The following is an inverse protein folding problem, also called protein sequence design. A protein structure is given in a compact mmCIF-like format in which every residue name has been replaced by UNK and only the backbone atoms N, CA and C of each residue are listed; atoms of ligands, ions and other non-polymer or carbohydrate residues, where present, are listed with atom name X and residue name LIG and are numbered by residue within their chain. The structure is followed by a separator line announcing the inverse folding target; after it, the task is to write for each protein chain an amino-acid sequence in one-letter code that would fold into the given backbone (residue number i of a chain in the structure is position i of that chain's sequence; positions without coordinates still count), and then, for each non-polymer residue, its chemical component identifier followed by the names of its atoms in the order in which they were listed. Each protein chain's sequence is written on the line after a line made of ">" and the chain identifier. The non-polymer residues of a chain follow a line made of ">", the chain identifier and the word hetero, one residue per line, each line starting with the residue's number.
data_IF_827609504302
#
_entry.id   IF_827609504302
#
_cell.length_a   1.000
_cell.length_b   1.000
_cell.length_c   1.000
_cell.angle_alpha   90.00
_cell.angle_beta   90.00
_cell.angle_gamma   90.00
#
_symmetry.space_group_name_H-M   'P 1'
#
loop_
_entity.id
_entity.type
_entity.pdbx_description
1 polymer ?
#
# COMPACT_ATOMS: atom_id res chain seq x y z
N UNK A 1 6.35 -18.25 -56.26
CA UNK A 1 5.59 -17.04 -56.11
C UNK A 1 4.85 -17.22 -55.10
N UNK A 2 4.72 -16.89 -53.98
CA UNK A 2 3.71 -17.14 -52.21
C UNK A 2 4.00 -16.12 -51.84
N UNK A 3 3.27 -15.39 -52.11
CA UNK A 3 2.62 -13.81 -51.22
C UNK A 3 2.18 -13.94 -49.59
N UNK A 4 3.27 -13.38 -48.95
CA UNK A 4 3.22 -13.09 -47.28
C UNK A 4 1.63 -12.98 -46.85
N UNK A 5 0.67 -13.16 -46.23
CA UNK A 5 -0.11 -12.79 -45.28
C UNK A 5 0.48 -13.02 -43.86
N UNK A 6 0.74 -11.43 -43.69
CA UNK A 6 1.21 -10.84 -42.15
C UNK A 6 0.21 -9.75 -41.93
N UNK A 7 -0.58 -9.67 -40.95
CA UNK A 7 -1.06 -8.57 -40.78
C UNK A 7 -2.50 -8.55 -40.52
N UNK A 8 -3.03 -8.60 -38.95
CA UNK A 8 -4.21 -8.05 -38.27
C UNK A 8 -4.29 -8.30 -36.97
N UNK A 9 -3.34 -8.72 -36.04
CA UNK A 9 -3.81 -9.18 -34.69
C UNK A 9 -3.04 -8.20 -33.69
N UNK A 10 -2.66 -7.23 -34.19
CA UNK A 10 -1.62 -6.58 -33.65
C UNK A 10 -1.89 -5.05 -33.40
N UNK A 11 -3.28 -4.37 -33.93
CA UNK A 11 -4.05 -2.95 -34.15
C UNK A 11 -5.02 -3.08 -33.26
N UNK A 12 -5.84 -4.50 -32.70
CA UNK A 12 -6.92 -4.24 -32.17
C UNK A 12 -7.16 -4.50 -30.41
N UNK A 13 -5.83 -4.36 -29.79
CA UNK A 13 -5.38 -4.87 -28.46
C UNK A 13 -5.27 -2.92 -28.18
N UNK A 14 -4.78 -2.35 -28.87
CA UNK A 14 -4.15 -1.14 -29.01
C UNK A 14 -5.35 0.00 -28.70
N UNK A 15 -6.30 -0.13 -29.68
CA UNK A 15 -7.36 0.63 -29.64
C UNK A 15 -8.22 0.96 -28.59
N UNK A 16 -8.43 -0.71 -27.97
CA UNK A 16 -9.36 -1.03 -26.92
C UNK A 16 -8.65 -0.33 -25.35
N UNK A 17 -7.24 -0.67 -25.45
CA UNK A 17 -6.85 0.51 -24.28
C UNK A 17 -6.46 1.62 -23.95
N UNK A 18 -6.51 2.55 -25.37
CA UNK A 18 -6.58 3.53 -25.65
C UNK A 18 -7.95 4.43 -25.34
N UNK A 19 -9.02 3.31 -25.94
CA UNK A 19 -10.66 3.92 -25.74
C UNK A 19 -11.07 3.64 -23.96
N UNK A 20 -10.19 2.72 -23.06
CA UNK A 20 -10.40 2.16 -21.70
C UNK A 20 -10.07 3.79 -21.22
N UNK A 21 -8.32 4.11 -21.56
CA UNK A 21 -8.03 5.57 -21.08
C UNK A 21 -8.26 6.28 -21.68
N UNK A 22 -8.79 6.47 -22.46
CA UNK A 22 -9.67 7.88 -22.81
C UNK A 22 -11.45 7.67 -22.19
N UNK A 23 -12.09 6.82 -22.15
CA UNK A 23 -12.89 7.22 -21.28
C UNK A 23 -12.74 7.23 -19.69
N UNK A 24 -11.82 6.61 -19.45
CA UNK A 24 -11.24 6.82 -17.45
C UNK A 24 -11.04 7.65 -17.76
N UNK A 25 -10.11 9.03 -18.50
CA UNK A 25 -9.27 9.95 -18.43
C UNK A 25 -10.94 11.20 -18.73
N UNK A 26 -11.61 10.95 -19.92
CA UNK A 26 -12.92 11.73 -19.67
C UNK A 26 -13.93 11.29 -18.89
N UNK A 27 -14.15 10.41 -17.91
CA UNK A 27 -14.35 10.64 -16.98
C UNK A 27 -14.22 11.15 -15.46
N UNK A 28 -12.78 11.15 -15.34
CA UNK A 28 -12.08 11.91 -14.48
C UNK A 28 -12.41 13.37 -14.94
N UNK A 29 -11.65 13.77 -16.36
CA UNK A 29 -12.06 15.20 -16.39
C UNK A 29 -13.44 15.81 -16.21
N UNK A 30 -14.36 14.79 -16.56
CA UNK A 30 -15.85 15.65 -15.95
C UNK A 30 -16.32 15.36 -14.72
N UNK A 31 -15.87 14.96 -13.86
CA UNK A 31 -15.67 15.01 -12.45
C UNK A 31 -14.70 16.37 -11.79
N UNK A 32 -13.75 16.28 -12.51
CA UNK A 32 -12.68 17.55 -12.11
C UNK A 32 -13.94 18.96 -12.67
N UNK A 33 -14.66 18.84 -13.40
CA UNK A 33 -15.57 20.37 -13.67
C UNK A 33 -16.54 20.40 -12.94
N UNK A 34 -16.94 19.45 -12.44
CA UNK A 34 -18.20 19.40 -11.74
C UNK A 34 -17.92 20.09 -9.89
N UNK A 35 -16.76 19.44 -9.65
CA UNK A 35 -16.39 20.00 -8.22
C UNK A 35 -15.34 20.43 -7.66
N UNK A 36 -15.30 22.02 -8.18
CA UNK A 36 -14.10 23.22 -7.32
C UNK A 36 -15.01 23.20 -6.68
N UNK A 37 -15.30 22.23 -5.32
CA UNK A 37 -15.79 22.23 -3.98
C UNK A 37 -14.20 22.42 -3.12
N UNK A 38 -13.96 23.99 -3.28
CA UNK A 38 -12.95 24.36 -2.10
C UNK A 38 -13.27 23.45 -1.29
N UNK A 39 -12.58 22.61 -0.60
CA UNK A 39 -12.79 21.21 0.61
C UNK A 39 -12.32 22.12 1.77
N UNK A 40 -12.56 23.24 2.66
CA UNK A 40 -11.94 23.27 3.34
C UNK A 40 -11.65 22.38 4.51
N UNK A 41 -10.64 22.20 4.84
CA UNK A 41 -10.01 21.61 6.24
C UNK A 41 -11.13 20.87 7.39
N UNK A 42 -10.63 19.64 7.52
CA UNK A 42 -11.60 19.09 8.50
C UNK A 42 -11.76 20.00 9.54
N UNK A 43 -12.50 20.09 10.17
CA UNK A 43 -12.44 20.39 11.48
C UNK A 43 -11.74 19.57 12.73
N UNK A 44 -10.85 19.53 12.89
CA UNK A 44 -9.74 18.74 13.63
C UNK A 44 -9.63 18.84 15.37
N UNK A 45 -10.75 19.55 16.00
CA UNK A 45 -10.85 19.70 17.19
C UNK A 45 -12.55 18.62 17.41
N UNK A 46 -13.02 18.16 16.03
CA UNK A 46 -14.41 18.11 16.56
C UNK A 46 -14.29 16.80 17.27
N UNK A 47 -15.36 16.21 17.83
CA UNK A 47 -15.31 15.29 18.91
C UNK A 47 -15.22 14.09 17.32
N UNK A 48 -15.78 14.15 16.39
CA UNK A 48 -16.17 12.91 15.14
C UNK A 48 -14.80 12.99 14.57
N UNK A 49 -13.93 13.89 14.16
CA UNK A 49 -12.92 13.63 13.97
C UNK A 49 -11.90 12.98 14.84
N UNK A 50 -11.79 13.69 15.65
CA UNK A 50 -10.89 12.93 16.99
C UNK A 50 -11.27 11.29 17.33
N UNK A 51 -12.65 11.09 17.15
CA UNK A 51 -12.54 9.58 17.33
C UNK A 51 -12.53 8.90 16.10
N UNK A 52 -12.41 9.30 15.26
CA UNK A 52 -12.22 8.63 13.52
C UNK A 52 -10.45 8.83 13.74
N UNK A 53 -9.97 9.41 13.99
CA UNK A 53 -8.16 10.24 14.24
C UNK A 53 -8.06 9.37 15.01
N UNK A 54 -8.36 8.91 16.32
CA UNK A 54 -8.18 7.72 17.51
C UNK A 54 -8.01 5.94 16.55
N UNK A 55 -8.90 5.73 15.92
CA UNK A 55 -8.41 4.76 14.86
C UNK A 55 -7.69 4.76 13.75
N UNK A 56 -7.59 5.82 12.85
CA UNK A 56 -6.51 5.74 11.97
C UNK A 56 -5.05 5.44 11.89
N UNK A 57 -4.94 6.70 13.10
CA UNK A 57 -3.59 7.09 13.85
C UNK A 57 -3.05 6.16 14.80
N UNK A 58 -3.84 5.05 15.17
CA UNK A 58 -3.59 3.29 15.86
C UNK A 58 -3.56 3.07 14.72
N UNK A 59 -3.95 2.73 13.58
CA UNK A 59 -3.60 1.89 12.64
C UNK A 59 -2.01 1.98 12.11
N UNK A 60 -1.60 3.15 11.76
CA UNK A 60 -0.64 3.91 11.51
C UNK A 60 0.68 3.62 12.24
N UNK A 61 0.06 3.62 13.87
CA UNK A 61 1.56 3.52 15.10
C UNK A 61 1.31 1.64 15.15
N UNK A 62 0.62 0.93 14.48
CA UNK A 62 0.35 -0.15 14.93
C UNK A 62 1.41 -0.61 13.70
N UNK A 63 1.13 -0.34 12.41
CA UNK A 63 1.70 -0.77 11.26
C UNK A 63 3.48 -0.66 11.43
N UNK A 64 3.18 1.13 11.71
CA UNK A 64 5.19 0.91 11.88
C UNK A 64 5.99 0.35 13.29
N UNK A 65 4.82 -0.07 14.07
CA UNK A 65 5.61 -1.14 15.30
C UNK A 65 5.32 -2.66 14.44
N UNK A 66 4.80 -3.36 13.51
CA UNK A 66 4.93 -4.38 13.03
C UNK A 66 5.82 -4.22 11.71
N UNK A 67 5.94 -3.24 11.31
CA UNK A 67 6.77 -3.35 10.32
C UNK A 67 8.19 -3.43 10.92
N UNK A 68 8.81 -2.80 12.22
CA UNK A 68 9.48 -2.71 12.98
C UNK A 68 10.24 -4.31 13.42
N UNK A 69 9.23 -4.99 13.46
CA UNK A 69 9.25 -6.15 13.97
C UNK A 69 9.48 -7.24 12.99
N UNK A 70 9.24 -6.94 11.76
CA UNK A 70 8.76 -7.89 10.40
C UNK A 70 10.29 -7.52 9.73
N UNK A 71 10.97 -6.21 10.11
CA UNK A 71 12.29 -5.90 9.35
C UNK A 71 13.52 -6.72 10.04
N UNK A 72 13.21 -6.72 11.09
CA UNK A 72 13.61 -7.96 12.59
C UNK A 72 14.28 -8.94 11.92
N UNK A 73 12.90 -9.70 12.02
CA UNK A 73 12.60 -11.14 11.28
C UNK A 73 13.06 -11.16 9.96
N UNK A 74 13.00 -10.78 8.88
CA UNK A 74 13.80 -10.61 7.76
C UNK A 74 15.12 -10.71 7.91
N UNK A 75 15.56 -9.72 8.97
CA UNK A 75 17.22 -10.10 9.11
C UNK A 75 17.53 -10.97 9.57
N UNK A 76 17.19 -12.08 10.76
CA UNK A 76 16.94 -13.17 10.95
C UNK A 76 17.55 -14.63 9.74
N UNK A 77 16.43 -13.99 8.45
CA UNK A 77 15.84 -14.42 7.33
C UNK A 77 16.81 -14.60 6.28
N UNK A 78 17.65 -13.60 6.22
CA UNK A 78 18.61 -12.80 5.14
C UNK A 78 19.80 -12.27 5.65
N UNK A 79 20.54 -13.00 6.06
CA UNK A 79 21.64 -12.52 6.88
C UNK A 79 22.51 -11.68 5.96
N UNK A 80 22.76 -12.24 4.62
CA UNK A 80 23.80 -11.25 4.04
C UNK A 80 23.09 -9.75 3.72
N UNK A 81 21.75 -9.70 3.93
CA UNK A 81 20.76 -8.31 3.73
C UNK A 81 20.80 -7.73 5.10
N UNK A 82 21.30 -8.34 6.35
CA UNK A 82 21.03 -8.16 7.67
C UNK A 82 21.30 -6.52 8.23
N UNK A 83 22.24 -6.07 7.91
CA UNK A 83 22.56 -4.39 8.48
C UNK A 83 21.64 -3.78 7.39
N UNK A 84 21.64 -4.19 6.38
CA UNK A 84 20.14 -3.02 5.72
C UNK A 84 18.86 -2.93 6.47
N UNK A 85 18.14 -4.28 6.45
CA UNK A 85 17.37 -4.74 7.08
C UNK A 85 16.88 -4.00 8.54
N UNK A 86 18.46 -4.09 9.41
CA UNK A 86 18.33 -3.32 10.91
C UNK A 86 18.52 -1.64 10.50
N UNK A 87 18.43 -1.62 9.89
CA UNK A 87 18.90 -0.16 9.20
C UNK A 87 16.99 0.54 9.06
N UNK A 88 16.83 -0.48 7.83
CA UNK A 88 15.03 -0.09 7.68
C UNK A 88 13.94 -0.25 8.80
N UNK A 89 14.70 -1.44 9.77
CA UNK A 89 13.67 -1.09 11.24
C UNK A 89 13.59 -0.15 11.96
N UNK A 90 14.86 0.52 12.06
CA UNK A 90 15.18 1.46 13.20
C UNK A 90 14.31 2.80 12.24
N UNK A 91 14.41 3.06 11.11
CA UNK A 91 13.54 4.00 10.11
C UNK A 91 12.15 3.83 10.82
N UNK A 92 11.60 2.63 10.92
CA UNK A 92 9.54 2.16 11.23
C UNK A 92 9.86 3.18 13.05
N UNK A 93 10.80 2.56 13.61
CA UNK A 93 10.48 2.55 14.97
C UNK A 93 10.63 4.61 14.94
N UNK A 94 11.09 5.26 14.06
CA UNK A 94 11.21 6.48 14.39
C UNK A 94 9.99 6.97 13.89
N UNK A 95 9.93 6.47 12.72
CA UNK A 95 8.25 7.28 11.88
C UNK A 95 7.06 6.41 13.31
N UNK A 96 7.22 5.16 13.83
CA UNK A 96 6.16 5.36 14.52
C UNK A 96 5.84 5.94 16.08
N UNK A 97 7.29 6.77 16.11
CA UNK A 97 6.90 7.95 17.18
C UNK A 97 6.71 9.10 16.86
N UNK A 98 7.12 9.54 15.74
CA UNK A 98 6.86 10.59 14.98
C UNK A 98 4.91 10.62 14.91
N UNK A 99 4.50 9.20 14.47
CA UNK A 99 3.08 9.07 14.24
C UNK A 99 2.33 9.19 16.16
N UNK A 100 2.46 8.50 16.91
CA UNK A 100 2.32 9.13 18.53
C UNK A 100 2.61 10.38 18.63
N UNK A 101 3.85 11.33 18.32
CA UNK A 101 3.46 12.75 18.26
C UNK A 101 2.04 13.72 17.64
N UNK A 102 1.82 12.84 16.68
CA UNK A 102 1.08 13.35 15.77
C UNK A 102 -0.40 13.26 16.89
N UNK A 103 -1.14 12.17 17.43
CA UNK A 103 -1.64 11.57 18.35
C UNK A 103 -1.79 12.69 19.39
N UNK A 104 -0.79 12.70 20.20
CA UNK A 104 -0.69 13.62 21.10
C UNK A 104 -0.65 15.25 20.93
N UNK A 105 -0.37 15.62 19.50
CA UNK A 105 -0.63 16.93 19.11
C UNK A 105 -1.99 17.57 18.93
N UNK A 106 -2.77 16.38 18.83
CA UNK A 106 -4.48 16.68 18.36
C UNK A 106 -4.95 16.38 19.73
N UNK A 107 -4.54 15.55 21.02
CA UNK A 107 -5.04 15.23 22.30
C UNK A 107 -5.31 14.15 22.28
N UNK A 108 -5.27 12.86 21.20
CA UNK A 108 -6.17 11.62 20.94
C UNK A 108 -5.42 10.60 21.35
N UNK A 109 -6.19 10.06 21.80
CA UNK A 109 -5.43 8.35 22.43
C UNK A 109 -5.50 7.53 21.26
N UNK A 110 -4.55 6.92 21.10
CA UNK A 110 -4.85 6.25 19.75
C UNK A 110 -5.83 4.70 20.26
N UNK A 111 -6.78 4.41 19.60
CA UNK A 111 -7.35 3.12 20.00
C UNK A 111 -6.40 1.40 19.37
N UNK A 112 -5.58 1.55 20.08
CA UNK A 112 -4.21 0.73 19.93
C UNK A 112 -4.98 -0.93 19.47
N UNK A 113 -6.52 -1.23 20.34
CA UNK A 113 -7.04 -2.89 20.23
C UNK A 113 -7.52 -2.75 18.84
N UNK A 114 -8.50 -1.61 18.67
CA UNK A 114 -8.94 -1.71 16.66
C UNK A 114 -7.88 -1.70 15.96
N UNK A 115 -6.40 -1.39 16.25
CA UNK A 115 -5.09 -1.50 15.32
C UNK A 115 -5.14 -2.66 15.19
N UNK A 116 -4.61 -3.62 16.45
CA UNK A 116 -4.55 -5.10 16.51
C UNK A 116 -5.27 -5.73 15.43
N UNK A 117 -6.62 -5.63 16.06
CA UNK A 117 -7.51 -6.34 14.98
C UNK A 117 -7.33 -6.02 13.32
N UNK A 118 -6.98 -4.98 13.29
CA UNK A 118 -7.20 -4.55 11.84
C UNK A 118 -6.04 -5.44 10.80
N UNK A 119 -4.68 -5.25 12.19
CA UNK A 119 -3.81 -6.06 11.05
C UNK A 119 -4.01 -7.69 11.09
N UNK A 120 -4.61 -8.15 12.80
CA UNK A 120 -4.51 -9.60 12.69
C UNK A 120 -4.58 -10.38 11.77
N UNK A 121 -4.78 -10.52 10.66
CA UNK A 121 -4.59 -11.25 9.33
C UNK A 121 -3.70 -11.27 8.74
N UNK A 122 -3.10 -10.39 8.16
CA UNK A 122 -2.02 -9.86 7.45
C UNK A 122 -0.91 -10.49 8.61
N UNK A 123 -0.72 -9.61 9.37
CA UNK A 123 0.78 -9.94 10.75
C UNK A 123 0.33 -11.70 11.04
N UNK A 124 -0.76 -12.48 10.83
CA UNK A 124 -0.80 -13.67 11.39
C UNK A 124 -0.13 -14.72 9.76
N UNK A 125 -0.18 -14.22 8.89
CA UNK A 125 0.26 -14.87 7.95
C UNK A 125 1.76 -14.51 7.37
N UNK A 126 2.37 -13.90 7.81
CA UNK A 126 3.45 -12.94 7.94
C UNK A 126 4.46 -13.69 8.70
N UNK A 127 3.99 -14.05 10.20
CA UNK A 127 4.93 -14.88 11.09
C UNK A 127 4.57 -16.49 10.74
N UNK A 128 3.39 -16.76 10.32
CA UNK A 128 3.58 -18.18 9.63
C UNK A 128 4.38 -18.12 8.39
N UNK A 129 4.33 -17.41 7.30
CA UNK A 129 5.49 -17.67 6.36
C UNK A 129 7.22 -17.34 7.20
N UNK A 130 7.09 -16.43 7.67
CA UNK A 130 8.43 -16.41 8.96
C UNK A 130 8.93 -17.84 9.27
N UNK A 131 7.90 -18.03 9.93
CA UNK A 131 8.41 -19.65 10.99
C UNK A 131 8.79 -20.70 10.06
N UNK A 132 8.04 -20.43 8.50
CA UNK A 132 8.23 -21.49 7.87
C UNK A 132 9.22 -21.46 6.41
N UNK A 133 10.44 -20.16 6.88
CA UNK A 133 11.11 -19.40 6.10
C UNK A 133 10.65 -19.40 4.46
N UNK A 134 9.64 -18.89 4.22
CA UNK A 134 9.33 -18.21 3.03
C UNK A 134 9.59 -16.95 2.82
N UNK A 135 10.75 -16.89 2.99
CA UNK A 135 10.88 -14.95 2.81
C UNK A 135 10.41 -14.15 1.18
N UNK A 136 10.38 -15.39 0.14
CA UNK A 136 9.47 -14.36 -0.80
C UNK A 136 8.17 -13.73 -0.47
N UNK A 137 7.19 -14.58 0.40
CA UNK A 137 5.59 -14.58 1.23
C UNK A 137 6.22 -13.11 2.20
N UNK A 138 7.59 -13.69 3.15
CA UNK A 138 6.82 -12.27 3.84
C UNK A 138 7.71 -10.99 3.35
N UNK A 139 8.41 -10.50 2.44
CA UNK A 139 8.75 -9.64 1.43
C UNK A 139 7.65 -9.41 0.47
N UNK A 140 6.61 -9.94 0.58
CA UNK A 140 5.45 -9.48 -0.63
C UNK A 140 4.54 -8.53 0.30
N UNK A 141 4.35 -9.51 1.71
CA UNK A 141 3.58 -8.84 3.01
C UNK A 141 4.24 -7.56 3.24
N UNK A 142 5.68 -7.74 3.54
CA UNK A 142 5.96 -6.48 4.57
C UNK A 142 6.70 -5.35 3.09
N UNK A 143 7.26 -5.66 2.18
CA UNK A 143 7.94 -4.82 1.64
C UNK A 143 7.13 -4.00 0.38
N UNK A 144 5.98 -4.96 -0.17
CA UNK A 144 5.00 -4.77 -1.30
C UNK A 144 3.90 -4.19 -0.50
N UNK A 145 3.16 -5.03 0.05
CA UNK A 145 1.35 -4.70 0.20
C UNK A 145 1.72 -3.70 0.90
N UNK A 146 2.47 -3.57 2.55
CA UNK A 146 2.53 -2.51 3.71
C UNK A 146 2.62 -1.48 3.08
N UNK A 147 4.28 -1.66 2.74
CA UNK A 147 4.56 -0.32 1.89
C UNK A 147 3.88 0.41 0.90
N UNK A 148 3.81 0.00 -0.24
CA UNK A 148 2.87 0.87 -1.10
C UNK A 148 1.09 1.28 -0.40
N UNK A 149 0.85 0.33 0.42
CA UNK A 149 -0.77 0.63 0.70
C UNK A 149 -0.35 2.03 1.79
N UNK A 150 1.17 2.48 2.52
CA UNK A 150 1.77 3.40 3.60
C UNK A 150 1.86 4.63 2.41
N UNK A 151 2.62 4.51 1.44
CA UNK A 151 3.04 5.41 0.78
C UNK A 151 1.46 5.77 0.05
N UNK A 152 0.49 5.18 -0.24
CA UNK A 152 -0.92 5.74 -1.02
C UNK A 152 -1.34 6.51 -0.02
N UNK A 153 -2.07 5.22 1.58
CA UNK A 153 -2.75 6.38 2.46
C UNK A 153 -1.95 8.01 2.97
N UNK A 154 -0.88 7.87 3.04
CA UNK A 154 0.22 8.82 3.46
C UNK A 154 0.14 9.91 2.75
N UNK A 155 0.31 9.79 1.29
CA UNK A 155 0.04 10.62 -0.02
C UNK A 155 -1.42 11.29 -0.28
N UNK A 156 -2.75 10.83 0.42
CA UNK A 156 -3.99 10.84 0.04
C UNK A 156 -4.19 11.63 1.32
N UNK A 157 -3.17 11.66 2.63
CA UNK A 157 -3.95 12.10 3.98
C UNK A 157 -2.87 13.53 3.92
N UNK A 158 -1.47 13.30 3.25
CA UNK A 158 -0.60 14.88 3.29
C UNK A 158 -1.51 16.05 3.28
N UNK A 159 -2.66 15.93 2.26
CA UNK A 159 -3.19 17.43 1.71
C UNK A 159 -4.43 18.00 2.38
N UNK A 160 -4.88 17.13 3.69
CA UNK A 160 -6.27 16.49 4.31
C UNK A 160 -5.38 17.29 6.12
N UNK A 161 -4.00 16.54 6.03
CA UNK A 161 -3.89 16.63 7.59
C UNK A 161 -3.72 17.93 7.75
N UNK A 162 -3.75 18.16 9.67
CA UNK A 162 -2.89 19.45 10.20
C UNK A 162 -1.58 19.15 9.86
N UNK A 163 -1.55 20.94 10.20
CA UNK A 163 0.07 21.60 9.88
C UNK A 163 1.19 20.41 10.83
N UNK A 164 0.94 20.10 11.81
CA UNK A 164 2.14 19.05 12.12
C UNK A 164 2.13 17.58 11.96
N UNK A 165 0.58 17.17 11.95
CA UNK A 165 1.14 15.87 11.07
C UNK A 165 1.62 15.62 9.53
N UNK A 166 1.17 16.91 8.86
CA UNK A 166 1.46 17.04 7.26
C UNK A 166 2.91 16.60 7.12
N UNK A 167 3.83 17.33 8.08
CA UNK A 167 4.76 17.61 7.83
C UNK A 167 6.33 16.48 8.43
N UNK A 168 5.00 15.63 9.48
CA UNK A 168 5.76 14.39 10.00
C UNK A 168 5.48 13.41 8.57
N UNK A 169 4.54 13.24 8.09
CA UNK A 169 4.59 12.15 6.73
C UNK A 169 5.00 12.73 5.87
N UNK A 170 4.76 13.88 5.74
CA UNK A 170 5.88 14.35 4.31
C UNK A 170 7.49 13.89 4.36
N UNK A 171 7.82 13.20 5.85
CA UNK A 171 8.86 13.17 6.10
C UNK A 171 8.63 11.59 5.49
N UNK A 172 8.51 10.86 6.16
CA UNK A 172 8.08 9.81 6.66
C UNK A 172 8.14 8.80 5.06
N UNK A 173 7.20 9.35 4.27
CA UNK A 173 6.63 9.15 2.90
C UNK A 173 8.03 9.38 2.10
N UNK A 174 9.12 9.74 2.32
CA UNK A 174 10.37 9.80 1.74
C UNK A 174 11.00 8.63 1.83
N UNK A 175 11.13 8.03 3.03
CA UNK A 175 11.73 6.76 3.71
C UNK A 175 11.05 5.59 3.25
N UNK A 176 9.70 5.72 3.14
CA UNK A 176 8.97 4.46 2.77
C UNK A 176 9.45 4.01 1.22
N UNK A 177 9.46 4.96 0.28
CA UNK A 177 10.17 4.56 -0.75
C UNK A 177 11.66 3.61 -1.04
N UNK A 178 12.05 3.73 0.21
CA UNK A 178 13.60 3.14 0.14
C UNK A 178 13.05 1.96 1.01
N UNK A 179 12.25 1.14 1.49
CA UNK A 179 11.77 0.27 2.24
C UNK A 179 11.34 -0.60 1.35
N UNK A 180 10.29 -0.03 -0.21
CA UNK A 180 9.24 -0.49 -0.88
C UNK A 180 10.69 -1.00 -2.21
N UNK A 181 11.93 0.00 -2.16
CA UNK A 181 13.38 -0.48 -3.75
C UNK A 181 13.69 -1.89 -2.90
N UNK A 182 14.24 -1.80 -1.70
CA UNK A 182 14.91 -3.15 -0.46
C UNK A 182 14.12 -4.50 -1.57
N UNK A 183 12.36 -4.54 -0.70
CA UNK A 183 11.67 -5.52 -1.52
C UNK A 183 11.53 -5.71 -3.20
N UNK A 184 11.45 -4.73 -3.90
CA UNK A 184 12.04 -4.90 -5.28
C UNK A 184 13.04 -5.06 -5.83
N UNK A 185 14.26 -5.06 -5.57
CA UNK A 185 15.03 -5.40 -5.88
C UNK A 185 15.60 -6.74 -5.66
N UNK A 186 15.47 -7.01 -4.44
CA UNK A 186 15.58 -8.48 -3.68
C UNK A 186 14.79 -9.75 -4.44
N UNK A 187 13.29 -8.95 -4.88
CA UNK A 187 12.70 -9.84 -5.26
C UNK A 187 12.73 -9.95 -7.21
N UNK A 188 13.17 -8.75 -7.33
CA UNK A 188 13.51 -9.11 -9.19
C UNK A 188 15.06 -9.55 -9.06
N UNK A 189 15.91 -9.86 -8.07
CA UNK A 189 17.30 -10.65 -8.52
C UNK A 189 16.42 -11.96 -8.05
N UNK A 190 15.73 -12.40 -7.59
CA UNK A 190 15.29 -13.73 -7.30
C UNK A 190 13.99 -14.40 -7.90
N UNK A 191 13.64 -13.13 -9.47
CA UNK A 191 12.45 -13.34 -9.72
C UNK A 191 12.13 -14.85 -10.48
N UNK A 192 12.63 -15.26 -10.97
CA UNK A 192 12.93 -16.86 -11.91
C UNK A 192 12.38 -17.80 -10.71
N UNK A 193 13.27 -17.68 -9.59
CA UNK A 193 12.93 -19.13 -8.77
C UNK A 193 11.51 -18.01 -7.58
N UNK A 194 10.97 -16.94 -7.25
CA UNK A 194 10.52 -16.20 -6.40
C UNK A 194 9.15 -15.98 -7.14
N UNK A 195 8.44 -16.19 -8.34
CA UNK A 195 7.33 -16.11 -9.29
C UNK A 195 5.95 -17.23 -8.96
N UNK A 196 6.30 -18.02 -8.62
CA UNK A 196 5.45 -18.90 -8.35
C UNK A 196 4.40 -18.84 -7.01
N UNK A 197 6.07 -18.72 -5.83
CA UNK A 197 5.31 -18.28 -4.55
C UNK A 197 4.84 -16.69 -4.30
N UNK A 198 5.47 -15.89 -5.08
CA UNK A 198 4.78 -14.29 -5.36
C UNK A 198 2.88 -14.56 -6.25
N UNK A 199 2.70 -15.33 -6.92
CA UNK A 199 1.32 -15.40 -7.74
C UNK A 199 0.78 -15.74 -6.02
N UNK A 200 0.94 -17.24 -5.79
CA UNK A 200 0.41 -17.72 -4.68
C UNK A 200 0.01 -16.58 -3.31
N UNK A 201 1.28 -16.19 -2.52
CA UNK A 201 1.42 -15.08 -1.99
C UNK A 201 0.33 -13.93 -1.63
N UNK A 202 0.47 -13.35 -3.59
CA UNK A 202 -0.83 -12.35 -3.50
C UNK A 202 -2.14 -12.68 -3.47
N UNK A 203 -2.07 -14.21 -4.28
CA UNK A 203 -3.79 -14.77 -4.03
C UNK A 203 -4.46 -14.64 -2.92
N UNK A 204 -3.41 -14.92 -1.89
CA UNK A 204 -3.89 -14.90 -0.12
C UNK A 204 -4.02 -13.76 0.51
N UNK A 205 -3.11 -12.80 0.39
CA UNK A 205 -2.89 -11.74 1.08
C UNK A 205 -3.50 -10.52 0.48
N UNK A 206 -3.59 -10.25 -0.62
CA UNK A 206 -4.05 -9.21 -1.49
C UNK A 206 -5.67 -9.16 -1.05
N UNK A 207 -6.62 -9.99 -0.88
CA UNK A 207 -8.07 -10.24 -0.63
C UNK A 207 -8.00 -9.66 1.02
N UNK A 208 -6.87 -9.59 1.80
CA UNK A 208 -7.35 -9.15 3.14
C UNK A 208 -7.18 -7.64 2.99
N UNK A 209 -6.67 -7.05 2.17
CA UNK A 209 -6.07 -5.56 2.59
C UNK A 209 -7.39 -5.12 1.81
N UNK A 210 -8.39 -5.33 0.95
CA UNK A 210 -9.56 -5.39 0.59
C UNK A 210 -10.61 -5.42 1.63
N UNK A 211 -10.53 -6.30 2.72
CA UNK A 211 -11.50 -6.14 3.97
C UNK A 211 -11.04 -5.00 5.18
N UNK A 212 -9.42 -5.11 4.82
CA UNK A 212 -8.63 -4.25 5.89
C UNK A 212 -9.56 -2.30 5.37
N UNK A 213 -9.21 -2.02 3.96
CA UNK A 213 -9.84 -0.81 3.22
C UNK A 213 -11.50 -0.43 3.62
N UNK A 214 -12.43 -1.53 3.58
CA UNK A 214 -13.71 -1.47 4.05
C UNK A 214 -13.73 -0.90 5.46
N UNK A 215 -12.85 -1.71 6.43
CA UNK A 215 -13.15 -1.57 7.86
C UNK A 215 -13.00 -0.27 8.30
N UNK A 216 -12.34 0.40 7.26
CA UNK A 216 -11.86 1.73 7.48
C UNK A 216 -12.21 2.95 6.81
N UNK A 217 -13.10 2.53 5.52
CA UNK A 217 -13.78 3.62 5.09
C UNK A 217 -14.24 4.84 5.60
N UNK A 218 -15.40 5.06 6.18
CA UNK A 218 -16.23 5.72 6.91
C UNK A 218 -15.12 6.58 7.58
N UNK A 219 -14.18 6.04 8.38
CA UNK A 219 -12.95 7.12 9.35
C UNK A 219 -12.10 7.46 7.89
N UNK A 220 -12.00 7.03 7.21
CA UNK A 220 -11.03 8.06 6.30
C UNK A 220 -11.60 8.69 5.72
N UNK A 221 -13.01 8.52 5.39
CA UNK A 221 -13.70 10.00 5.11
C UNK A 221 -13.79 11.05 5.78
N UNK A 222 -13.95 10.58 7.15
CA UNK A 222 -14.18 11.81 8.30
C UNK A 222 -12.99 12.44 8.16
N UNK A 223 -11.91 11.97 8.29
CA UNK A 223 -10.49 12.90 7.94
C UNK A 223 -10.76 13.73 6.81
N UNK A 224 -11.59 12.86 5.64
CA UNK A 224 -11.39 14.06 4.35
C UNK A 224 -10.21 12.78 3.37
N UNK A 225 -10.15 11.67 3.83
CA UNK A 225 -9.61 10.85 2.52
C UNK A 225 -10.68 9.99 1.95
N UNK A 226 -10.52 9.91 0.39
CA UNK A 226 -11.79 9.13 -0.18
C UNK A 226 -11.23 8.03 -0.39
N UNK A 227 -11.49 6.86 -0.04
CA UNK A 227 -11.04 5.65 -0.18
C UNK A 227 -11.01 4.75 -1.90
N UNK A 228 -11.65 5.62 -2.43
CA UNK A 228 -11.61 5.33 -4.00
C UNK A 228 -9.87 5.63 -4.49
N UNK A 229 -9.78 6.48 -4.36
CA UNK A 229 -8.51 7.21 -4.47
C UNK A 229 -7.58 6.44 -3.75
N UNK A 230 -7.68 5.84 -2.41
CA UNK A 230 -6.70 5.52 -1.44
C UNK A 230 -6.43 3.99 -2.13
N UNK A 231 -7.67 3.44 -2.86
CA UNK A 231 -7.33 2.31 -3.70
C UNK A 231 -6.62 2.16 -4.85
N UNK A 232 -7.40 3.35 -5.86
CA UNK A 232 -6.46 3.35 -6.90
C UNK A 232 -4.97 3.88 -6.59
N UNK A 233 -4.51 4.57 -5.98
CA UNK A 233 -3.23 5.09 -5.80
C UNK A 233 -2.02 3.74 -5.12
N UNK A 234 -2.55 3.03 -4.23
CA UNK A 234 -2.73 1.40 -4.15
C UNK A 234 -2.35 1.06 -4.97
N UNK A 235 -3.32 0.41 -5.92
CA UNK A 235 -3.46 -0.43 -6.56
C UNK A 235 -1.84 -0.11 -8.48
N UNK A 236 -1.65 1.10 -8.15
CA UNK A 236 -1.06 2.08 -8.78
C UNK A 236 0.49 1.43 -8.37
N UNK A 237 0.93 1.47 -7.44
CA UNK A 237 2.14 1.98 -6.81
C UNK A 237 2.58 0.30 -6.49
N UNK A 238 1.51 -0.61 -6.23
CA UNK A 238 1.43 -2.10 -6.40
C UNK A 238 2.15 -2.82 -7.54
N UNK A 239 1.60 -2.04 -8.47
CA UNK A 239 1.10 -2.59 -9.97
C UNK A 239 2.60 -2.47 -10.73
N UNK A 240 2.99 -1.34 -9.98
CA UNK A 240 4.00 -0.61 -10.45
C UNK A 240 5.61 -1.47 -10.19
N UNK A 241 5.38 -2.01 -8.83
CA UNK A 241 6.19 -2.43 -7.83
C UNK A 241 6.67 -4.06 -8.74
N UNK A 242 5.06 -4.74 -8.69
CA UNK A 242 4.90 -5.80 -9.69
C UNK A 242 5.94 -5.58 -11.18
N UNK A 243 5.89 -4.64 -11.20
CA UNK A 243 6.12 -4.63 -12.77
C UNK A 243 7.58 -4.54 -12.73
N UNK A 244 8.43 -3.91 -11.88
CA UNK A 244 9.84 -3.48 -11.43
C UNK A 244 10.33 -4.84 -11.41
N UNK A 245 9.65 -5.66 -10.76
CA UNK A 245 9.78 -6.87 -9.78
C UNK A 245 10.23 -8.04 -11.54
N UNK A 246 9.27 -7.65 -12.36
CA UNK A 246 9.27 -8.57 -13.88
C UNK A 246 8.10 -9.19 -13.98
N UNK A 247 7.19 -9.40 -13.19
CA UNK A 247 5.85 -9.81 -13.86
C UNK A 247 5.10 -8.73 -15.59
N UNK A 248 4.52 -9.46 -16.55
CA UNK A 248 4.03 -8.64 -17.82
C UNK A 248 2.61 -8.23 -17.04
N UNK A 249 2.36 -7.30 -17.99
CA UNK A 249 0.74 -6.50 -17.80
C UNK A 249 -0.28 -7.45 -17.66
N UNK A 250 -0.25 -8.20 -18.34
CA UNK A 250 -1.17 -9.11 -18.66
C UNK A 250 -1.21 -10.43 -17.34
N UNK A 251 0.31 -10.66 -16.82
CA UNK A 251 -0.26 -11.33 -15.44
C UNK A 251 -0.77 -10.31 -14.05
N UNK A 252 -0.43 -8.91 -13.68
CA UNK A 252 -0.56 -8.21 -13.49
C UNK A 252 -2.44 -7.59 -13.31
N UNK A 253 -3.04 -7.98 -14.31
CA UNK A 253 -4.15 -7.39 -14.59
C UNK A 253 -5.07 -9.31 -14.35
N UNK A 254 -4.41 -10.46 -14.50
CA UNK A 254 -5.01 -11.46 -13.49
C UNK A 254 -4.33 -11.58 -12.02
N UNK A 255 -3.45 -11.03 -11.63
CA UNK A 255 -3.53 -10.85 -9.86
C UNK A 255 -4.28 -10.03 -9.72
N UNK A 256 -4.54 -8.78 -9.94
CA UNK A 256 -5.48 -8.08 -9.87
C UNK A 256 -6.90 -8.24 -9.52
N UNK A 257 -6.86 -8.92 -10.89
CA UNK A 257 -8.42 -9.76 -10.69
C UNK A 257 -9.12 -10.15 -9.21
N UNK A 258 -8.06 -11.82 -9.20
CA UNK A 258 -8.31 -12.72 -7.79
C UNK A 258 -8.50 -11.57 -6.46
N UNK A 259 -7.65 -10.48 -6.41
CA UNK A 259 -7.73 -9.60 -5.07
C UNK A 259 -9.59 -9.25 -5.32
N UNK A 260 -9.74 -8.59 -6.34
CA UNK A 260 -11.33 -8.11 -6.19
C UNK A 260 -12.19 -9.07 -6.34
N UNK A 261 -12.03 -10.61 -6.82
CA UNK A 261 -12.85 -11.68 -7.03
C UNK A 261 -13.51 -11.96 -5.69
N UNK A 262 -12.51 -11.65 -4.49
CA UNK A 262 -12.90 -12.09 -2.89
C UNK A 262 -13.28 -10.97 -2.17
N UNK A 263 -13.85 -9.47 -2.34
CA UNK A 263 -14.07 -8.67 -1.50
C UNK A 263 -15.47 -8.22 -2.12
#
# INVERSE_FOLDING_TARGET
>A
MLMHSRGRLGQSITWIQVKIFQELTTFALKQEKSDVMQTSLPDFQSPIYKDAYSRINAIVIEGEQEAYDNYIKLAELLPDAKDELIKLSKMENKHMKGFQACGRNLEVNPDMEFAKEFFHKLHGNFQVAAAAGQIVTCLLIQSLIIECFAIAAYNIYIPVADDFARKITEGVVKDEYMHLNFGEEWLKANFADAKAELEEANRQNLPIVWQMLNKVEEDARILGMEKEALVEDFMIAYGEALSNIGFTSRELMRMSAHGLAAA
#
